data_IF_569295485579
#
_entry.id   IF_569295485579
#
_cell.length_a   1.000
_cell.length_b   1.000
_cell.length_c   1.000
_cell.angle_alpha   90.00
_cell.angle_beta   90.00
_cell.angle_gamma   90.00
#
_symmetry.space_group_name_H-M   'P 1'
#
loop_
_entity.id
_entity.type
_entity.pdbx_description
1 polymer ?
#
# COMPACT_ATOMS: atom_id res chain seq x y z
N UNK A 1 20.43 9.24 26.84
CA UNK A 1 18.94 9.42 27.21
C UNK A 1 18.27 10.01 25.70
N UNK A 2 17.23 9.08 24.97
CA UNK A 2 16.39 9.32 23.96
C UNK A 2 15.25 10.34 25.31
N UNK A 3 15.45 11.92 24.36
CA UNK A 3 13.76 12.51 24.69
C UNK A 3 12.71 12.09 24.44
N UNK A 4 11.87 11.72 25.61
CA UNK A 4 10.79 11.17 24.98
C UNK A 4 9.81 12.24 24.29
N UNK A 5 9.60 12.07 22.94
CA UNK A 5 8.86 12.58 22.13
C UNK A 5 7.43 12.85 22.46
N UNK A 6 6.81 13.82 22.18
CA UNK A 6 5.55 13.57 22.47
C UNK A 6 4.94 13.53 21.32
N UNK A 7 4.53 12.42 20.37
CA UNK A 7 4.39 12.16 19.18
C UNK A 7 2.65 13.19 18.91
N UNK A 8 1.62 13.19 20.08
CA UNK A 8 0.81 13.23 19.93
C UNK A 8 0.66 14.87 19.46
N UNK A 9 1.78 15.82 20.41
CA UNK A 9 1.65 17.21 20.25
C UNK A 9 2.20 17.52 18.91
N UNK A 10 3.60 16.39 18.29
CA UNK A 10 3.77 17.12 16.77
C UNK A 10 2.65 16.88 16.02
N UNK A 11 1.78 15.52 15.96
CA UNK A 11 1.02 15.09 15.21
C UNK A 11 -0.08 16.58 15.10
N UNK A 12 -0.18 16.97 16.42
CA UNK A 12 -1.57 17.89 16.48
C UNK A 12 -1.34 19.30 15.51
N UNK A 13 0.38 20.00 15.86
CA UNK A 13 0.91 20.83 15.08
C UNK A 13 0.91 20.70 13.55
N UNK A 14 1.28 19.50 13.03
CA UNK A 14 1.39 19.68 11.82
C UNK A 14 -0.07 19.55 11.21
N UNK A 15 -0.59 18.74 11.61
CA UNK A 15 -2.25 19.08 11.31
C UNK A 15 -2.76 20.62 11.08
N UNK A 16 -1.80 21.25 12.03
CA UNK A 16 -2.43 22.88 11.64
C UNK A 16 -1.42 23.20 10.27
N UNK A 17 -0.23 23.19 10.31
CA UNK A 17 0.73 23.44 9.21
C UNK A 17 0.43 23.00 8.07
N UNK A 18 -0.09 21.63 7.39
CA UNK A 18 -1.01 20.98 6.53
C UNK A 18 -1.85 22.01 6.24
N UNK A 19 -2.77 22.55 6.79
CA UNK A 19 -3.95 23.38 6.29
C UNK A 19 -4.09 23.97 4.82
N UNK A 20 -2.96 24.77 4.59
CA UNK A 20 -3.00 25.45 3.37
C UNK A 20 -2.81 24.66 2.19
N UNK A 21 -2.93 23.36 2.26
CA UNK A 21 -3.01 22.31 0.76
C UNK A 21 -4.06 21.88 0.86
N UNK A 22 -5.10 22.15 1.69
CA UNK A 22 -5.93 21.63 1.66
C UNK A 22 -7.05 21.58 0.91
N UNK A 23 -6.67 22.48 -0.31
CA UNK A 23 -7.50 22.78 -1.63
C UNK A 23 -6.94 22.18 -2.71
N UNK A 24 -5.70 21.98 -2.78
CA UNK A 24 -4.93 21.49 -3.96
C UNK A 24 -5.37 20.31 -4.26
N UNK A 25 -5.14 19.17 -4.92
CA UNK A 25 -5.57 18.23 -5.82
C UNK A 25 -7.12 17.73 -5.72
N UNK A 26 -7.54 16.92 -6.57
CA UNK A 26 -8.65 16.27 -6.16
C UNK A 26 -8.18 14.95 -6.09
N UNK A 27 -9.81 13.96 -6.07
CA UNK A 27 -9.68 12.46 -5.85
C UNK A 27 -9.55 12.03 -7.18
N UNK A 28 -9.22 10.58 -6.81
CA UNK A 28 -9.22 9.73 -8.19
C UNK A 28 -10.76 9.54 -8.84
N UNK A 29 -11.35 10.30 -10.00
CA UNK A 29 -12.20 10.01 -10.61
C UNK A 29 -12.14 9.11 -12.06
N UNK A 30 -11.24 8.74 -12.06
CA UNK A 30 -11.64 7.67 -13.05
C UNK A 30 -12.20 6.03 -12.62
N UNK A 31 -12.23 5.88 -10.81
CA UNK A 31 -13.03 5.00 -10.11
C UNK A 31 -14.65 5.58 -9.86
N UNK A 32 -15.26 5.46 -10.41
CA UNK A 32 -16.96 6.30 -9.87
C UNK A 32 -17.20 5.96 -8.76
N UNK A 33 -16.72 4.71 -7.86
CA UNK A 33 -17.37 4.71 -6.89
C UNK A 33 -16.23 5.67 -5.84
N UNK A 34 -14.76 6.05 -5.99
CA UNK A 34 -13.97 6.78 -5.14
C UNK A 34 -14.67 8.40 -5.48
N UNK A 35 -14.86 9.04 -7.01
CA UNK A 35 -14.86 10.17 -7.04
C UNK A 35 -16.12 10.70 -6.03
N UNK A 36 -16.53 9.92 -5.05
CA UNK A 36 -18.23 10.44 -4.20
C UNK A 36 -17.35 10.26 -3.23
N UNK A 37 -16.43 10.10 -2.66
CA UNK A 37 -15.85 10.71 -1.12
C UNK A 37 -15.51 11.93 -0.87
N UNK A 38 -15.92 12.55 0.76
CA UNK A 38 -15.57 13.61 0.72
C UNK A 38 -14.45 14.33 0.52
N UNK A 39 -14.11 15.34 -0.03
CA UNK A 39 -12.51 15.46 -0.26
C UNK A 39 -11.93 16.02 0.91
N UNK A 40 -12.50 16.91 1.36
CA UNK A 40 -12.76 17.43 3.16
C UNK A 40 -12.21 16.26 4.35
N UNK A 41 -11.79 15.18 3.94
CA UNK A 41 -11.46 15.10 5.05
C UNK A 41 -10.15 14.47 4.97
N UNK A 42 -9.72 14.45 6.95
CA UNK A 42 -7.87 14.02 6.93
C UNK A 42 -7.72 12.97 8.08
N UNK A 43 -7.35 12.39 8.12
CA UNK A 43 -6.81 11.68 9.24
C UNK A 43 -5.79 11.23 9.26
N UNK A 44 -4.90 10.61 10.99
CA UNK A 44 -3.23 10.63 10.64
C UNK A 44 -3.52 9.72 11.69
N UNK A 45 -2.71 8.17 11.73
CA UNK A 45 -2.71 7.87 12.97
C UNK A 45 -1.32 7.04 13.36
N UNK A 46 -0.84 7.01 14.39
CA UNK A 46 0.86 6.10 14.60
C UNK A 46 0.48 5.51 15.44
N UNK A 47 0.82 4.32 15.05
CA UNK A 47 1.05 2.95 16.37
C UNK A 47 2.81 2.84 16.41
N UNK A 48 2.97 2.88 17.73
CA UNK A 48 4.35 2.68 18.79
C UNK A 48 4.29 1.03 18.30
N UNK A 49 5.86 0.65 18.32
CA UNK A 49 5.79 -0.39 19.17
C UNK A 49 5.70 -0.92 20.43
N UNK A 50 6.58 0.36 21.50
CA UNK A 50 6.60 0.31 22.62
C UNK A 50 5.90 1.55 22.84
N UNK A 51 4.27 1.94 23.74
CA UNK A 51 4.13 3.30 24.03
C UNK A 51 2.58 2.98 23.45
N UNK A 52 2.45 4.55 23.67
CA UNK A 52 0.92 4.81 22.99
C UNK A 52 0.74 5.19 22.23
N UNK A 53 -0.45 5.14 21.33
CA UNK A 53 -1.21 5.72 19.79
C UNK A 53 -1.11 7.43 19.68
N UNK A 54 -0.83 7.68 18.75
CA UNK A 54 -1.09 9.16 18.40
C UNK A 54 -2.06 8.93 17.67
N UNK A 55 -2.95 10.39 17.72
CA UNK A 55 -3.99 10.43 16.57
C UNK A 55 -4.56 11.65 16.19
N UNK A 56 -5.14 11.86 14.92
CA UNK A 56 -6.12 13.13 14.59
C UNK A 56 -6.72 13.00 13.61
N UNK A 57 -7.45 13.84 13.63
CA UNK A 57 -8.88 13.54 12.59
C UNK A 57 -9.75 12.46 12.32
N UNK A 58 -9.87 12.20 11.05
CA UNK A 58 -10.90 11.02 10.58
C UNK A 58 -10.48 10.29 10.28
N UNK A 59 -8.96 9.90 11.66
CA UNK A 59 -8.35 8.50 11.31
C UNK A 59 -8.86 7.52 11.07
N UNK A 60 -10.45 7.25 12.49
CA UNK A 60 -11.26 5.89 11.84
C UNK A 60 -12.27 5.85 10.96
N UNK A 61 -11.53 6.17 10.30
CA UNK A 61 -13.45 6.72 9.24
C UNK A 61 -12.49 5.89 7.77
N UNK A 62 -13.60 4.89 7.54
CA UNK A 62 -13.02 3.37 6.34
C UNK A 62 -12.61 4.38 4.96
N UNK A 63 -11.64 3.97 4.20
CA UNK A 63 -11.72 4.01 2.34
C UNK A 63 -10.97 2.92 2.07
N UNK A 64 -11.08 2.45 0.71
CA UNK A 64 -10.86 1.75 0.07
C UNK A 64 -9.05 2.13 0.03
N UNK A 65 -8.12 1.13 0.56
CA UNK A 65 -6.83 1.17 0.71
C UNK A 65 -5.97 0.94 -0.87
N UNK A 66 -6.65 0.64 -1.75
CA UNK A 66 -6.42 0.49 -3.09
C UNK A 66 -4.77 -0.20 -3.41
N UNK A 67 -3.85 0.40 -3.24
CA UNK A 67 -2.58 -0.40 -4.09
C UNK A 67 -2.04 0.08 -3.08
N UNK A 68 -1.94 -0.09 -1.57
CA UNK A 68 -1.27 -0.35 -0.18
C UNK A 68 -1.70 -2.13 -0.16
N UNK A 69 -3.19 -2.90 -0.68
CA UNK A 69 -2.74 -4.27 -0.67
C UNK A 69 -1.94 -4.46 -1.33
N UNK A 70 -0.95 -4.35 -2.13
CA UNK A 70 -0.31 -4.52 -2.91
C UNK A 70 0.97 -5.36 -1.73
N UNK A 71 1.20 -5.11 -0.71
CA UNK A 71 2.01 -4.94 0.48
C UNK A 71 1.43 -6.11 0.68
N UNK A 72 0.29 -6.44 1.21
CA UNK A 72 -0.07 -7.89 1.96
C UNK A 72 -0.48 -9.02 0.97
N UNK A 73 -0.45 -8.71 -0.41
CA UNK A 73 -0.63 -9.49 -1.52
C UNK A 73 0.94 -10.12 -1.68
N UNK A 74 1.92 -9.13 -1.74
CA UNK A 74 3.43 -9.58 -1.78
C UNK A 74 3.68 -10.52 -0.39
N UNK A 75 3.56 -9.65 0.47
CA UNK A 75 3.72 -10.54 1.68
C UNK A 75 3.25 -12.26 1.75
N UNK A 76 2.29 -12.89 1.20
CA UNK A 76 1.34 -13.88 1.31
C UNK A 76 2.66 -14.72 0.09
N UNK A 77 2.17 -13.87 -1.00
CA UNK A 77 2.80 -14.43 -2.34
C UNK A 77 4.73 -14.96 -2.11
N UNK A 78 5.24 -13.89 -0.84
CA UNK A 78 6.95 -14.44 -0.44
C UNK A 78 6.46 -15.43 0.32
N UNK A 79 5.91 -15.64 0.81
CA UNK A 79 5.73 -16.84 2.27
C UNK A 79 5.37 -18.36 1.48
N UNK A 80 4.75 -17.98 0.48
CA UNK A 80 4.29 -19.13 -0.80
C UNK A 80 5.25 -19.86 -1.38
N UNK A 81 5.69 -18.89 -2.21
CA UNK A 81 6.97 -18.84 -3.21
C UNK A 81 8.15 -18.75 -3.11
N UNK A 82 8.65 -17.98 -1.99
CA UNK A 82 9.54 -17.73 -1.16
C UNK A 82 10.71 -17.28 -2.72
N UNK A 83 11.59 -17.21 -2.72
CA UNK A 83 12.87 -17.14 -3.74
C UNK A 83 12.31 -17.17 -5.00
N UNK A 84 11.64 -17.85 -5.61
CA UNK A 84 10.96 -18.28 -6.95
C UNK A 84 10.19 -17.13 -7.65
N UNK A 85 9.22 -16.87 -6.52
CA UNK A 85 8.69 -15.48 -6.80
C UNK A 85 9.17 -14.24 -8.00
N UNK A 86 10.27 -14.23 -7.64
CA UNK A 86 11.38 -13.41 -8.58
C UNK A 86 11.88 -13.71 -9.72
N UNK A 87 11.75 -14.84 -9.93
CA UNK A 87 11.55 -15.46 -11.76
C UNK A 87 10.80 -14.88 -12.26
N UNK A 88 9.24 -14.47 -12.04
CA UNK A 88 8.01 -14.09 -12.44
C UNK A 88 8.14 -12.38 -11.85
N UNK A 89 8.68 -11.88 -11.10
CA UNK A 89 8.68 -10.29 -10.77
C UNK A 89 10.15 -9.82 -10.37
N UNK A 90 10.33 -8.82 -10.69
CA UNK A 90 11.37 -8.05 -10.70
C UNK A 90 11.50 -7.55 -9.37
N UNK A 91 12.37 -6.44 -9.12
CA UNK A 91 12.73 -6.02 -7.96
C UNK A 91 12.74 -4.37 -8.22
N UNK A 92 13.31 -3.73 -9.30
CA UNK A 92 13.78 -2.81 -9.55
C UNK A 92 12.53 -2.01 -10.03
N UNK A 93 12.76 -0.23 -9.45
CA UNK A 93 11.99 0.75 -9.77
C UNK A 93 11.62 0.79 -10.98
N UNK A 94 10.34 1.22 -11.23
CA UNK A 94 9.73 1.62 -12.72
C UNK A 94 10.15 2.87 -12.89
N UNK A 95 10.97 2.97 -14.03
CA UNK A 95 11.01 4.35 -14.94
C UNK A 95 9.92 5.58 -15.37
N UNK A 96 9.07 4.43 -15.68
CA UNK A 96 7.59 4.60 -16.51
C UNK A 96 6.66 4.51 -15.37
N UNK A 97 5.32 4.99 -16.06
CA UNK A 97 4.10 5.07 -15.41
C UNK A 97 3.74 3.73 -14.70
N UNK A 98 3.05 3.17 -13.33
CA UNK A 98 2.52 2.16 -12.69
C UNK A 98 2.09 1.11 -13.58
N UNK A 99 1.40 1.80 -15.11
CA UNK A 99 0.79 1.22 -15.37
C UNK A 99 1.03 1.08 -17.22
N UNK A 100 2.67 1.10 -17.17
CA UNK A 100 2.82 0.89 -18.57
C UNK A 100 2.84 -0.42 -19.28
N UNK A 101 2.00 -0.42 -20.48
CA UNK A 101 2.52 -1.74 -21.35
C UNK A 101 3.81 -1.74 -22.16
N UNK A 102 3.97 -0.31 -22.41
CA UNK A 102 5.30 -0.54 -23.38
C UNK A 102 6.41 -0.89 -22.69
N UNK A 103 6.92 -0.76 -21.07
CA UNK A 103 7.67 -1.10 -20.70
C UNK A 103 7.27 -2.63 -20.41
N UNK A 104 6.47 -3.63 -20.16
CA UNK A 104 6.19 -4.42 -19.94
C UNK A 104 6.49 -5.34 -20.88
N UNK A 105 6.34 -4.97 -22.15
CA UNK A 105 6.23 -5.74 -23.67
C UNK A 105 7.82 -5.77 -23.31
N UNK A 106 8.92 -4.54 -23.49
CA UNK A 106 10.24 -4.84 -23.34
C UNK A 106 10.83 -5.74 -22.50
N UNK A 107 10.49 -5.71 -21.08
CA UNK A 107 10.48 -6.66 -20.83
C UNK A 107 9.75 -8.07 -20.58
N UNK A 108 9.70 -8.36 -21.74
CA UNK A 108 9.00 -10.17 -21.89
C UNK A 108 7.76 -10.55 -21.05
N UNK A 109 7.03 -9.51 -20.75
CA UNK A 109 6.05 -9.55 -19.97
C UNK A 109 6.40 -10.54 -18.56
N UNK A 110 7.79 -9.67 -17.98
CA UNK A 110 8.46 -9.61 -16.50
C UNK A 110 8.10 -8.22 -15.64
N UNK A 111 7.59 -8.54 -15.17
CA UNK A 111 7.28 -6.88 -14.14
C UNK A 111 8.23 -6.42 -13.72
N UNK A 112 8.73 -5.49 -13.55
CA UNK A 112 9.93 -4.70 -13.14
C UNK A 112 9.54 -4.77 -11.36
N UNK A 113 8.85 -4.65 -10.98
CA UNK A 113 8.53 -5.03 -9.41
C UNK A 113 7.00 -4.82 -9.09
N UNK A 114 6.47 -6.07 -7.55
CA UNK A 114 5.11 -6.11 -7.46
C UNK A 114 3.81 -4.73 -6.74
N UNK A 115 5.11 -3.78 -7.17
CA UNK A 115 3.97 -2.44 -6.67
C UNK A 115 3.27 -2.00 -7.76
N UNK A 116 3.89 -1.98 -9.21
CA UNK A 116 3.38 -1.66 -10.29
C UNK A 116 2.19 -2.71 -10.70
N UNK A 117 1.39 -2.20 -11.75
CA UNK A 117 -0.04 -2.72 -11.89
C UNK A 117 0.42 -4.48 -12.65
N UNK A 118 0.89 -4.43 -12.89
CA UNK A 118 1.94 -5.45 -14.02
C UNK A 118 2.01 -6.87 -12.56
N UNK A 119 2.64 -6.26 -11.91
CA UNK A 119 3.23 -6.63 -10.61
C UNK A 119 2.15 -7.55 -9.81
N UNK A 120 1.72 -6.56 -9.58
CA UNK A 120 0.00 -6.69 -8.82
C UNK A 120 -0.76 -8.25 -9.12
N UNK A 121 -0.96 -7.62 -10.58
CA UNK A 121 -1.94 -8.75 -11.14
C UNK A 121 -1.46 -10.26 -11.36
N UNK A 122 0.58 -10.33 -12.00
CA UNK A 122 1.29 -11.58 -11.15
C UNK A 122 0.95 -12.13 -9.54
N UNK A 123 0.66 -11.45 -8.69
CA UNK A 123 0.54 -11.39 -7.55
C UNK A 123 -0.66 -12.06 -7.09
N UNK A 124 -1.65 -11.62 -8.04
CA UNK A 124 -3.11 -11.79 -7.57
C UNK A 124 -3.01 -13.67 -8.40
N UNK A 125 -2.22 -14.04 -9.69
CA UNK A 125 -2.51 -15.19 -10.40
C UNK A 125 -1.71 -15.97 -8.94
N UNK A 126 -0.73 -15.65 -8.80
CA UNK A 126 0.12 -16.15 -7.52
C UNK A 126 -0.94 -17.55 -6.31
N UNK A 127 -1.48 -16.13 -5.83
CA UNK A 127 -2.29 -16.57 -4.49
C UNK A 127 -3.48 -17.58 -5.33
N UNK A 128 -4.14 -17.20 -6.55
CA UNK A 128 -5.06 -18.24 -7.27
C UNK A 128 -4.80 -19.21 -7.16
N UNK A 129 -3.04 -19.49 -7.39
CA UNK A 129 -2.91 -20.84 -8.01
C UNK A 129 -2.33 -21.62 -6.97
N UNK A 130 -2.35 -20.91 -5.63
CA UNK A 130 -2.18 -21.62 -4.75
C UNK A 130 -2.74 -21.69 -3.07
N UNK A 131 -4.08 -21.20 -3.27
CA UNK A 131 -4.67 -21.26 -2.15
C UNK A 131 -6.07 -21.55 -2.09
N UNK A 132 -6.75 -22.15 -1.64
CA UNK A 132 -7.97 -22.75 -2.12
C UNK A 132 -9.10 -21.60 -1.97
N UNK A 133 -8.86 -21.18 -1.55
CA UNK A 133 -10.09 -19.88 -1.13
C UNK A 133 -9.45 -18.39 -1.00
N UNK A 134 -8.68 -17.95 -1.64
CA UNK A 134 -8.06 -16.83 -2.41
C UNK A 134 -8.40 -15.56 -1.24
N UNK A 135 -10.05 -15.24 -1.86
CA UNK A 135 -10.80 -14.40 -1.30
C UNK A 135 -10.67 -14.33 0.80
N UNK A 136 -11.04 -15.53 0.99
CA UNK A 136 -11.25 -15.23 2.62
C UNK A 136 -10.12 -15.38 2.92
N UNK A 137 -8.38 -16.07 2.67
CA UNK A 137 -7.40 -16.42 2.74
C UNK A 137 -6.76 -14.72 3.05
N UNK A 138 -6.74 -13.77 1.93
CA UNK A 138 -6.69 -12.48 2.26
C UNK A 138 -7.24 -11.32 3.04
N UNK A 139 -8.57 -11.79 2.67
CA UNK A 139 -9.32 -10.60 4.25
C UNK A 139 -8.80 -11.28 5.61
N UNK A 140 -8.78 -12.22 5.86
CA UNK A 140 -8.88 -13.17 7.05
C UNK A 140 -6.83 -12.79 7.52
N UNK A 141 -6.44 -12.72 6.90
CA UNK A 141 -4.73 -12.11 7.12
C UNK A 141 -4.71 -10.68 7.25
N UNK A 142 -5.52 -9.42 6.50
CA UNK A 142 -5.55 -8.41 7.17
C UNK A 142 -6.39 -7.86 8.17
N UNK A 143 -7.48 -8.46 8.66
CA UNK A 143 -8.18 -8.66 9.57
C UNK A 143 -6.95 -8.77 11.09
N UNK A 144 -6.34 -10.25 10.70
CA UNK A 144 -5.39 -10.78 11.47
C UNK A 144 -4.57 -9.91 11.88
N UNK A 145 -3.71 -8.71 10.81
CA UNK A 145 -2.73 -8.02 11.10
C UNK A 145 -3.24 -6.59 11.76
N UNK A 146 -4.61 -6.12 11.56
CA UNK A 146 -5.36 -4.88 12.35
C UNK A 146 -5.48 -5.12 13.90
N UNK A 147 -5.90 -6.59 14.02
CA UNK A 147 -6.99 -6.56 14.80
C UNK A 147 -8.78 -6.39 14.77
N UNK A 148 -9.05 -6.43 13.52
CA UNK A 148 -10.21 -5.69 13.09
C UNK A 148 -11.06 -6.82 12.53
N UNK A 149 -11.56 -7.96 12.67
CA UNK A 149 -12.86 -8.44 12.42
C UNK A 149 -13.62 -7.22 11.26
N UNK A 150 -14.43 -6.36 11.22
CA UNK A 150 -15.01 -5.68 10.80
C UNK A 150 -14.13 -4.89 9.43
N UNK A 151 -12.83 -5.81 9.23
CA UNK A 151 -12.55 -5.09 8.27
C UNK A 151 -13.22 -6.08 6.80
N UNK A 152 -13.68 -5.32 5.66
CA UNK A 152 -14.08 -6.14 4.12
C UNK A 152 -14.06 -5.19 3.33
N UNK A 153 -14.21 -6.15 2.34
CA UNK A 153 -14.10 -5.95 1.04
C UNK A 153 -15.35 -4.71 0.60
N UNK A 154 -15.01 -3.59 -0.11
CA UNK A 154 -16.34 -2.81 -0.80
C UNK A 154 -16.60 -3.66 -1.74
N UNK A 155 -17.62 -4.07 -2.23
CA UNK A 155 -18.11 -4.78 -3.70
C UNK A 155 -18.50 -3.64 -4.38
N UNK A 156 -18.90 -2.58 -4.00
CA UNK A 156 -19.15 -1.43 -5.01
C UNK A 156 -18.09 -1.13 -5.49
N UNK A 157 -16.90 -0.70 -4.69
CA UNK A 157 -15.82 -0.19 -5.21
C UNK A 157 -14.74 -1.03 -6.37
N UNK A 158 -15.03 -2.64 -5.87
CA UNK A 158 -14.82 -3.90 -6.70
C UNK A 158 -15.47 -3.69 -7.70
N UNK A 159 -16.39 -3.88 -8.04
CA UNK A 159 -17.16 -4.15 -9.57
C UNK A 159 -16.88 -2.81 -10.45
N UNK A 160 -17.05 -1.53 -9.36
CA UNK A 160 -16.74 0.03 -10.15
C UNK A 160 -15.38 -0.16 -10.66
N UNK A 161 -14.31 -0.44 -10.18
CA UNK A 161 -12.88 -0.50 -10.80
C UNK A 161 -13.04 -2.00 -11.79
N UNK A 162 -13.36 -3.20 -11.54
CA UNK A 162 -13.38 -4.20 -12.64
C UNK A 162 -14.31 -3.74 -13.97
N UNK A 163 -14.89 -2.61 -14.47
CA UNK A 163 -16.03 -2.31 -15.00
C UNK A 163 -14.90 -1.22 -15.82
N UNK A 164 -14.36 -0.66 -15.46
CA UNK A 164 -13.17 0.38 -16.09
C UNK A 164 -11.76 -0.23 -15.88
N UNK A 165 -11.73 -1.21 -15.74
CA UNK A 165 -10.22 -2.06 -15.91
C UNK A 165 -9.57 -2.29 -17.08
N UNK A 166 -9.83 -1.27 -17.98
CA UNK A 166 -9.56 -2.03 -19.76
C UNK A 166 -7.82 -1.64 -19.52
N UNK A 167 -7.43 -0.73 -19.09
CA UNK A 167 -5.60 -0.78 -18.88
C UNK A 167 -5.04 -2.08 -18.54
N UNK A 168 -5.86 -2.62 -16.74
CA UNK A 168 -5.24 -3.53 -16.38
C UNK A 168 -5.19 -4.85 -17.25
N UNK A 169 -7.26 -5.23 -18.06
CA UNK A 169 -7.18 -6.06 -18.88
C UNK A 169 -6.22 -6.63 -19.81
N UNK A 170 -5.75 -5.04 -20.40
CA UNK A 170 -4.19 -5.27 -21.54
C UNK A 170 -3.03 -5.68 -20.84
N UNK A 171 -2.87 -5.13 -19.82
CA UNK A 171 -1.11 -5.51 -18.60
C UNK A 171 -2.01 -6.94 -18.80
N UNK A 172 -2.99 -7.53 -18.31
CA UNK A 172 -2.77 -8.77 -18.03
C UNK A 172 -3.05 -9.86 -19.28
N UNK A 173 -3.93 -9.39 -20.32
CA UNK A 173 -3.29 -10.66 -21.85
C UNK A 173 -2.27 -10.52 -22.03
N UNK A 174 -1.91 -9.59 -22.19
CA UNK A 174 0.20 -9.17 -22.43
C UNK A 174 0.66 -9.89 -21.17
N UNK A 175 0.69 -9.94 -19.94
CA UNK A 175 1.41 -11.00 -19.26
C UNK A 175 1.20 -12.63 -19.59
N UNK A 176 0.03 -12.78 -19.92
CA UNK A 176 -0.86 -14.16 -20.35
C UNK A 176 0.26 -14.76 -21.68
N UNK A 177 0.19 -13.26 -23.07
CA UNK A 177 0.86 -13.49 -23.92
C UNK A 177 2.47 -14.22 -23.82
N UNK A 178 3.06 -13.27 -22.92
CA UNK A 178 4.15 -14.08 -22.11
C UNK A 178 4.56 -15.39 -21.56
N UNK A 179 3.13 -15.92 -21.10
CA UNK A 179 3.28 -16.85 -20.01
C UNK A 179 3.49 -16.73 -18.29
N UNK A 180 3.41 -15.53 -18.42
CA UNK A 180 3.72 -15.24 -17.17
C UNK A 180 2.20 -14.69 -16.20
N UNK A 181 0.98 -15.52 -16.26
CA UNK A 181 0.08 -15.76 -16.27
C UNK A 181 -0.83 -16.91 -16.23
N UNK A 182 -0.95 -17.76 -15.26
CA UNK A 182 -1.35 -19.21 -15.03
C UNK A 182 -3.05 -19.24 -15.32
N UNK A 183 -3.66 -18.38 -14.45
CA UNK A 183 -5.22 -18.54 -14.54
C UNK A 183 -5.78 -17.50 -15.68
N UNK A 184 -6.99 -17.77 -15.70
CA UNK A 184 -7.66 -16.64 -16.80
C UNK A 184 -8.09 -15.38 -16.13
N UNK A 185 -8.21 -14.92 -17.30
CA UNK A 185 -7.52 -13.25 -17.11
C UNK A 185 -8.28 -12.21 -16.67
N UNK A 186 -10.12 -13.34 -16.42
CA UNK A 186 -11.11 -12.11 -15.75
C UNK A 186 -11.11 -12.54 -14.28
N UNK A 187 -10.35 -13.91 -14.05
CA UNK A 187 -10.60 -14.29 -12.61
C UNK A 187 -9.58 -13.81 -11.88
N UNK A 188 -8.43 -13.49 -12.58
CA UNK A 188 -6.90 -12.73 -11.86
C UNK A 188 -7.68 -11.21 -11.68
N UNK A 189 -8.38 -10.36 -12.62
CA UNK A 189 -8.56 -9.49 -12.37
C UNK A 189 -9.75 -9.36 -11.39
N UNK A 190 -10.45 -9.79 -11.39
CA UNK A 190 -11.35 -9.78 -10.24
C UNK A 190 -11.09 -9.82 -8.99
N UNK A 191 -10.44 -10.50 -8.59
CA UNK A 191 -9.11 -10.81 -7.40
C UNK A 191 -8.59 -9.65 -7.34
N UNK A 192 -8.05 -9.02 -8.19
CA UNK A 192 -7.04 -7.75 -8.15
C UNK A 192 -7.64 -6.81 -7.58
N UNK A 193 -8.77 -6.67 -8.08
CA UNK A 193 -9.77 -5.49 -7.74
C UNK A 193 -10.62 -5.59 -6.70
N UNK A 194 -10.95 -6.68 -5.79
CA UNK A 194 -11.40 -7.13 -4.81
C UNK A 194 -10.13 -6.81 -3.80
N UNK A 195 -9.07 -7.42 -3.51
CA UNK A 195 -7.81 -6.79 -3.13
C UNK A 195 -7.79 -5.12 -2.83
N UNK A 196 -7.77 -4.97 -4.20
CA UNK A 196 -7.75 -3.02 -3.82
C UNK A 196 -9.09 -2.46 -3.04
N UNK A 197 -10.21 -3.64 -2.97
CA UNK A 197 -11.49 -2.31 -2.37
C UNK A 197 -11.56 -2.69 -1.11
N UNK A 198 -10.34 -3.17 -0.15
CA UNK A 198 -10.15 -3.71 1.20
C UNK A 198 -10.70 -2.18 1.66
N UNK A 199 -11.62 -2.05 2.33
CA UNK A 199 -11.82 -0.87 3.21
C UNK A 199 -10.95 -0.62 4.81
N UNK A 200 -10.21 -0.06 5.10
CA UNK A 200 -9.21 0.08 6.46
C UNK A 200 -9.63 1.21 6.70
N UNK A 201 -9.08 1.91 8.12
CA UNK A 201 -8.86 3.10 8.27
C UNK A 201 -7.61 3.40 8.61
N UNK A 202 -7.24 5.02 8.84
CA UNK A 202 -5.67 5.15 9.04
C UNK A 202 -5.27 4.40 10.24
N UNK A 203 -6.33 3.77 11.43
CA UNK A 203 -5.87 3.28 12.75
C UNK A 203 -5.80 1.48 12.17
N UNK A 204 -6.47 1.04 11.54
CA UNK A 204 -6.40 -0.35 10.83
C UNK A 204 -5.15 -0.09 9.99
N UNK A 205 -4.80 0.46 9.03
CA UNK A 205 -3.76 0.37 8.27
C UNK A 205 -2.20 0.40 8.95
N UNK A 206 -2.24 1.67 10.16
CA UNK A 206 -1.18 1.54 10.86
C UNK A 206 -0.91 0.36 11.62
N UNK A 207 -2.15 0.11 12.15
CA UNK A 207 -1.95 -1.68 13.42
C UNK A 207 -1.59 -2.42 12.77
N UNK A 208 -1.77 -3.11 11.18
CA UNK A 208 -1.58 -3.68 10.28
C UNK A 208 -0.05 -3.76 9.78
N UNK A 209 0.63 -2.54 9.60
CA UNK A 209 1.75 -2.51 9.46
C UNK A 209 2.93 -2.35 10.38
N UNK A 210 2.26 -2.16 11.99
CA UNK A 210 3.38 -2.40 12.62
C UNK A 210 4.03 -3.90 13.01
N UNK A 211 3.23 -4.65 11.97
CA UNK A 211 4.07 -5.92 11.85
C UNK A 211 5.09 -5.81 11.35
N UNK A 212 5.21 -5.33 10.01
CA UNK A 212 6.15 -5.07 9.44
C UNK A 212 7.61 -4.34 9.50
N UNK A 213 7.10 -2.88 10.60
CA UNK A 213 7.80 -2.30 11.13
C UNK A 213 8.80 -2.98 12.34
N UNK A 214 8.55 -4.24 12.74
CA UNK A 214 8.88 -5.14 13.39
C UNK A 214 10.56 -5.74 12.51
N UNK A 215 12.14 -5.73 13.83
CA UNK A 215 12.75 -6.13 12.27
C UNK A 215 13.61 -7.15 13.04
N UNK A 216 13.15 -7.12 13.98
CA UNK A 216 14.46 -8.33 15.05
C UNK A 216 13.81 -9.35 14.98
N UNK A 217 12.40 -9.75 15.06
CA UNK A 217 11.52 -11.51 15.02
C UNK A 217 11.05 -11.66 13.61
N UNK A 218 10.84 -13.04 12.98
CA UNK A 218 10.23 -13.27 12.33
C UNK A 218 8.60 -13.05 12.33
N UNK A 219 8.08 -12.57 11.11
CA UNK A 219 6.71 -12.49 10.79
C UNK A 219 6.13 -14.04 10.63
N UNK A 220 4.89 -14.01 11.93
CA UNK A 220 4.34 -15.04 11.61
C UNK A 220 2.89 -14.26 11.96
N UNK A 221 1.82 -14.38 10.71
CA UNK A 221 0.45 -14.18 10.78
C UNK A 221 -0.67 -14.74 10.25
N UNK A 222 -1.70 -15.22 10.73
CA UNK A 222 -2.72 -16.17 10.12
C UNK A 222 -1.96 -16.72 8.75
N UNK A 223 -0.86 -17.99 9.06
CA UNK A 223 -0.57 -18.70 8.33
C UNK A 223 0.21 -17.64 6.72
N UNK A 224 0.85 -16.87 7.24
CA UNK A 224 1.66 -16.27 6.44
C UNK A 224 2.93 -16.04 7.30
N UNK A 225 4.28 -16.95 7.16
CA UNK A 225 5.64 -16.99 7.40
C UNK A 225 6.67 -16.42 6.75
N UNK A 226 7.40 -15.59 7.55
CA UNK A 226 8.28 -14.75 6.74
C UNK A 226 9.58 -14.10 7.59
N UNK A 227 11.07 -14.99 7.32
CA UNK A 227 12.31 -14.56 8.11
C UNK A 227 11.87 -13.14 8.31
N UNK A 228 13.00 -12.65 9.19
CA UNK A 228 13.35 -10.97 9.13
C UNK A 228 14.16 -10.64 7.93
N UNK A 229 15.06 -11.76 7.13
CA UNK A 229 15.19 -11.25 6.00
C UNK A 229 13.84 -11.17 4.57
N UNK A 230 12.99 -11.44 4.36
CA UNK A 230 11.98 -11.54 3.57
C UNK A 230 11.49 -10.14 4.05
N UNK A 231 11.00 -9.94 5.25
CA UNK A 231 10.49 -8.49 5.45
C UNK A 231 10.87 -7.37 5.46
N UNK A 232 12.44 -7.60 5.51
CA UNK A 232 13.56 -6.61 4.87
C UNK A 232 13.73 -6.03 4.12
N UNK A 233 13.01 -6.87 3.29
CA UNK A 233 13.18 -6.84 1.34
C UNK A 233 11.67 -6.45 0.72
N UNK A 234 10.77 -6.48 2.00
CA UNK A 234 9.56 -5.85 1.41
C UNK A 234 9.44 -4.51 1.74
N UNK A 235 10.04 -4.37 3.52
CA UNK A 235 10.50 -2.88 3.34
C UNK A 235 11.73 -1.82 2.40
N UNK A 236 12.54 -3.14 1.33
CA UNK A 236 13.25 -1.95 0.88
C UNK A 236 12.54 -2.23 -0.39
N UNK A 237 11.61 -2.65 -0.83
CA UNK A 237 10.51 -2.39 -2.08
C UNK A 237 9.61 -1.39 -2.05
N UNK A 238 8.98 -1.16 -0.66
CA UNK A 238 8.31 -0.02 0.15
C UNK A 238 8.75 1.50 -0.14
N UNK A 239 10.48 1.20 -0.42
CA UNK A 239 11.61 2.11 0.09
C UNK A 239 11.90 2.35 -1.78
N UNK A 240 11.58 1.57 -2.65
CA UNK A 240 12.32 1.83 -3.80
C UNK A 240 11.31 2.36 -4.86
N UNK A 241 9.79 1.65 -4.39
CA UNK A 241 8.62 1.41 -5.41
C UNK A 241 7.39 1.65 -4.91
N UNK A 242 7.47 2.28 -3.27
CA UNK A 242 5.79 2.43 -2.97
C UNK A 242 5.25 3.66 -3.20
N UNK A 243 5.63 4.52 -4.07
CA UNK A 243 5.19 5.74 -4.06
C UNK A 243 4.83 6.03 -5.56
N UNK A 244 4.63 5.05 -6.57
CA UNK A 244 5.34 5.01 -7.96
C UNK A 244 5.75 5.90 -8.60
N UNK A 245 5.71 7.15 -9.76
CA UNK A 245 7.10 7.74 -9.75
C UNK A 245 7.69 8.85 -9.08
N UNK A 246 7.13 8.71 -7.83
CA UNK A 246 7.71 9.90 -6.32
C UNK A 246 8.07 8.92 -5.25
N UNK A 247 8.58 7.67 -5.80
CA UNK A 247 9.25 6.84 -5.01
C UNK A 247 10.76 7.75 -4.75
N UNK A 248 11.54 8.17 -5.67
CA UNK A 248 12.90 9.16 -5.40
C UNK A 248 12.62 10.30 -4.43
N UNK A 249 11.22 10.88 -4.37
CA UNK A 249 11.61 12.50 -4.03
C UNK A 249 10.72 11.98 -2.59
N UNK A 250 10.08 10.66 -1.99
CA UNK A 250 9.61 10.45 -0.89
C UNK A 250 10.48 9.60 0.00
N UNK A 251 11.43 9.61 -0.92
CA UNK A 251 12.73 8.88 0.02
C UNK A 251 13.76 10.02 0.38
N UNK A 252 13.57 11.07 -0.01
CA UNK A 252 14.29 12.40 -0.42
C UNK A 252 13.70 13.31 0.21
N UNK A 253 12.35 13.50 0.80
CA UNK A 253 11.60 14.34 1.95
C UNK A 253 11.18 13.44 3.06
N UNK A 254 10.79 12.23 2.78
CA UNK A 254 10.64 11.57 3.61
C UNK A 254 11.11 10.43 4.71
N UNK A 255 12.08 9.80 3.69
CA UNK A 255 13.11 9.08 4.29
C UNK A 255 12.56 7.72 4.71
N UNK A 256 11.14 7.60 4.72
CA UNK A 256 10.59 5.70 5.50
C UNK A 256 10.55 4.74 4.52
N UNK A 257 10.46 3.78 4.34
CA UNK A 257 9.72 2.63 3.79
C UNK A 257 8.17 2.73 3.70
N UNK A 258 7.53 2.91 2.78
CA UNK A 258 5.82 3.24 2.83
C UNK A 258 5.13 2.82 1.63
N UNK A 259 4.13 2.34 1.35
CA UNK A 259 3.14 2.94 0.43
C UNK A 259 2.06 3.87 0.14
N UNK A 260 1.72 4.20 -0.92
CA UNK A 260 0.91 4.89 -1.28
C UNK A 260 -0.64 4.07 -2.00
N UNK A 261 -2.08 4.85 -1.80
CA UNK A 261 -2.95 4.19 -2.67
C UNK A 261 -3.78 5.37 -3.27
N UNK A 262 -4.21 4.91 -4.64
CA UNK A 262 -5.15 6.34 -5.10
C UNK A 262 -6.46 6.20 -4.30
N UNK A 263 -6.90 5.64 -3.17
CA UNK A 263 -7.78 6.16 -2.34
C UNK A 263 -7.47 7.38 -1.01
N UNK A 264 -6.18 7.90 -1.44
CA UNK A 264 -5.93 8.77 -0.68
C UNK A 264 -5.23 8.42 0.77
N UNK A 265 -4.63 7.17 1.13
CA UNK A 265 -3.84 6.62 1.71
C UNK A 265 -2.50 6.62 1.68
N UNK A 266 -1.89 6.96 2.92
CA UNK A 266 -0.34 6.63 2.75
C UNK A 266 0.21 5.99 3.75
N UNK A 267 0.53 4.55 4.32
CA UNK A 267 1.48 4.21 5.05
C UNK A 267 3.07 4.08 5.37
N UNK A 268 3.57 4.45 6.34
CA UNK A 268 5.02 4.29 6.06
C UNK A 268 5.35 3.65 7.33
N UNK A 269 6.39 3.43 7.33
CA UNK A 269 7.12 2.69 8.43
C UNK A 269 8.64 3.05 8.89
N UNK A 270 8.66 2.87 10.51
CA UNK A 270 9.91 3.26 10.92
C UNK A 270 10.71 2.01 11.69
N UNK A 271 11.45 0.92 10.50
CA UNK A 271 12.17 -0.05 11.16
C UNK A 271 12.07 0.07 13.00
N UNK A 272 11.95 -1.07 13.65
CA UNK A 272 12.10 -1.20 14.89
C UNK A 272 10.92 -0.22 15.98
N UNK A 273 10.62 0.58 15.30
CA UNK A 273 9.78 1.57 16.32
C UNK A 273 8.34 2.19 15.92
N UNK A 274 7.80 2.19 14.73
CA UNK A 274 6.60 3.08 14.44
C UNK A 274 6.08 2.29 13.01
N UNK A 275 4.83 2.47 13.03
CA UNK A 275 3.79 2.21 11.72
C UNK A 275 2.96 3.86 11.92
N UNK A 276 2.62 4.29 10.70
CA UNK A 276 2.12 5.92 10.34
C UNK A 276 1.31 5.42 9.78
N UNK A 277 0.20 5.84 9.34
CA UNK A 277 -0.63 6.22 7.73
C UNK A 277 -1.70 7.29 8.25
N UNK A 278 -1.63 7.96 6.82
CA UNK A 278 -2.20 9.05 6.95
C UNK A 278 -3.18 8.75 5.99
N UNK A 279 -4.25 9.73 5.64
CA UNK A 279 -5.48 9.36 4.56
C UNK A 279 -6.29 10.70 4.54
N UNK A 280 -5.69 11.48 3.30
CA UNK A 280 -6.77 12.74 2.85
C UNK A 280 -7.37 12.09 0.94
N UNK A 281 -8.59 12.35 0.92
CA UNK A 281 -8.89 11.55 -0.55
C UNK A 281 -8.14 12.39 -1.95
N UNK A 282 -7.84 13.83 -1.55
CA UNK A 282 -7.14 14.85 -2.77
C UNK A 282 -5.89 14.25 -3.18
N UNK A 283 -5.62 14.20 -4.31
CA UNK A 283 -4.34 13.79 -4.74
C UNK A 283 -3.47 14.81 -5.59
N UNK A 284 -2.17 14.46 -5.67
CA UNK A 284 -1.68 15.20 -6.64
C UNK A 284 -1.94 14.38 -8.60
N UNK A 285 -1.03 14.91 -9.50
CA UNK A 285 -0.76 14.46 -10.85
C UNK A 285 -0.42 12.89 -10.90
N UNK A 286 0.24 12.12 -10.16
CA UNK A 286 1.05 11.57 -9.63
C UNK A 286 0.10 9.89 -8.98
N UNK A 287 -1.01 10.65 -8.53
CA UNK A 287 -1.90 9.54 -7.54
C UNK A 287 -1.21 9.65 -6.47
N UNK A 288 -0.70 10.58 -5.77
CA UNK A 288 -0.15 10.38 -4.43
C UNK A 288 -1.21 11.79 -3.52
N UNK A 289 -1.72 11.27 -2.51
CA UNK A 289 -2.42 12.22 -1.26
C UNK A 289 -1.50 13.25 -0.96
N UNK A 290 -2.26 14.93 -1.73
CA UNK A 290 -0.77 15.82 -1.11
C UNK A 290 -0.99 16.35 0.23
N UNK A 291 -1.93 16.32 1.36
CA UNK A 291 -2.10 16.49 2.40
C UNK A 291 -0.79 15.52 3.40
N UNK A 292 -1.65 14.22 2.74
CA UNK A 292 -0.80 12.62 3.68
C UNK A 292 1.22 12.97 3.41
N UNK A 293 1.27 13.22 1.66
CA UNK A 293 2.74 13.60 1.95
C UNK A 293 3.03 14.43 2.62
N UNK A 294 2.53 15.49 2.79
CA UNK A 294 3.50 16.99 3.09
C UNK A 294 3.37 16.75 4.93
N UNK A 295 1.96 15.71 5.48
CA UNK A 295 2.63 15.64 7.08
C UNK A 295 3.31 14.73 7.41
N UNK A 296 3.36 13.37 5.99
CA UNK A 296 4.77 12.79 6.85
C UNK A 296 5.90 13.38 6.26
N UNK A 297 6.03 14.03 5.30
CA UNK A 297 7.62 15.07 5.09
C UNK A 297 7.66 16.13 6.62
N UNK A 298 7.03 16.68 7.12
CA UNK A 298 6.82 17.27 8.09
C UNK A 298 7.22 16.63 9.69
N UNK A 299 6.27 15.42 9.95
CA UNK A 299 6.64 14.38 10.98
C UNK A 299 7.86 14.14 11.10
N UNK A 300 8.63 13.21 9.90
CA UNK A 300 10.05 12.74 10.04
C UNK A 300 10.98 14.11 9.84
N UNK A 301 10.62 15.21 9.86
CA UNK A 301 11.52 16.47 9.91
C UNK A 301 11.59 17.24 11.25
N UNK A 302 10.02 16.96 11.53
CA UNK A 302 10.23 17.57 13.16
C UNK A 302 10.76 16.44 14.63
N UNK A 303 10.39 15.27 13.78
CA UNK A 303 10.78 14.37 14.63
C UNK A 303 12.32 13.80 14.50
N UNK A 304 13.08 14.23 13.60
CA UNK A 304 14.12 13.92 12.88
C UNK A 304 14.49 12.43 13.16
N UNK A 305 13.26 11.60 12.74
CA UNK A 305 13.43 10.17 12.14
C UNK A 305 12.91 9.80 10.80
N UNK A 306 13.86 9.35 10.07
CA UNK A 306 14.66 8.98 8.60
C UNK A 306 15.20 7.15 8.94
N UNK A 307 15.40 6.47 7.91
CA UNK A 307 16.00 5.43 7.59
C UNK A 307 16.90 6.21 7.52
N UNK A 308 17.70 7.01 6.86
CA UNK A 308 19.06 7.57 6.24
C UNK A 308 19.42 8.51 7.37
#
# INVERSE_FOLDING_TARGET
MRQHKNYQQIIEHICKEIQPYSKEGKQADYIPALANIDPDQFGIYLSLLDGEDSMYGDYDTKFSIQSISKVFSLAIALSIKGKDLWERIGKEPSGSAFNSLVQLEYEHGKPRNPFINAGAIVLADVLLSNLDNPREFFINFVRKLCGNDAVSYSLDVAESEFGCAYLNASIAYLLKHHGNLENDVDDVLRFYCMMCSVEMSCKDLSKAFIAFAKSDEPFSHAGVNLSVSRVKRINAIMQTCGFYDEAGEFSFLVGLPGKSGVGGGIVAIYPSRYSIAVWCPKLNDKGNSIMGFKALELFTTETSESIF
#
